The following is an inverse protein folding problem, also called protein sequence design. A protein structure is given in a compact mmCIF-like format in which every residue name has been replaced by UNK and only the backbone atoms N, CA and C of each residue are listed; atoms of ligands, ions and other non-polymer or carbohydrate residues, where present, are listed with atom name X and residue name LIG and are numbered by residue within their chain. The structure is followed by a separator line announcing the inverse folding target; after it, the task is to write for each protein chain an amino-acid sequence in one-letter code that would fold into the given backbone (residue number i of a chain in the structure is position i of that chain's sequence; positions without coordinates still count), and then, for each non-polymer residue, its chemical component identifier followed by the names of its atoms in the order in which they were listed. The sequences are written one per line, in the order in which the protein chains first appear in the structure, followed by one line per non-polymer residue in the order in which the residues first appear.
data_IF_404132124067
#
_entry.id   IF_404132124067
#
_cell.length_a   1.000
_cell.length_b   1.000
_cell.length_c   1.000
_cell.angle_alpha   90.00
_cell.angle_beta   90.00
_cell.angle_gamma   90.00
#
_symmetry.space_group_name_H-M   'P 1'
#
loop_
_entity.id
_entity.type
_entity.pdbx_description
1 polymer ?
#
# COMPACT_ATOMS: atom_id res chain seq x y z
N UNK A 1 -68.44 -36.99 12.69
CA UNK A 1 -67.35 -37.25 12.90
C UNK A 1 -67.35 -38.57 14.08
N UNK A 2 -65.83 -39.45 12.86
CA UNK A 2 -65.57 -40.78 13.74
C UNK A 2 -64.31 -40.25 14.66
N UNK A 3 -64.31 -41.81 15.34
CA UNK A 3 -62.80 -41.59 16.77
C UNK A 3 -61.43 -40.90 15.52
N UNK A 4 -61.25 -41.55 14.46
CA UNK A 4 -60.21 -41.28 13.79
C UNK A 4 -59.85 -39.79 13.85
N UNK A 5 -60.86 -39.49 12.85
CA UNK A 5 -61.33 -37.66 12.87
C UNK A 5 -61.27 -36.90 14.01
N UNK A 6 -61.18 -37.08 15.11
CA UNK A 6 -61.63 -36.55 16.33
C UNK A 6 -59.95 -36.74 16.71
N UNK A 7 -59.24 -37.90 16.78
CA UNK A 7 -57.80 -37.72 16.98
C UNK A 7 -57.22 -37.33 16.02
N UNK A 8 -57.10 -37.14 15.07
CA UNK A 8 -56.41 -36.27 13.56
C UNK A 8 -56.72 -34.18 14.04
N UNK A 9 -58.12 -34.02 14.51
CA UNK A 9 -58.35 -33.08 15.01
C UNK A 9 -57.65 -32.92 16.08
N UNK A 10 -57.67 -33.44 17.50
CA UNK A 10 -56.68 -32.87 18.46
C UNK A 10 -55.53 -33.03 18.20
N UNK A 11 -55.05 -33.35 17.31
CA UNK A 11 -52.87 -33.76 17.27
C UNK A 11 -53.31 -32.28 16.38
N UNK A 12 -54.03 -31.64 15.27
CA UNK A 12 -54.02 -30.77 14.61
C UNK A 12 -54.23 -29.21 15.61
N UNK A 13 -55.40 -29.20 16.49
CA UNK A 13 -56.17 -28.53 17.33
C UNK A 13 -56.67 -28.62 18.68
N UNK A 14 -55.64 -28.87 19.43
CA UNK A 14 -56.33 -29.27 21.04
C UNK A 14 -57.58 -28.35 21.50
N UNK A 15 -57.54 -26.88 21.00
CA UNK A 15 -58.85 -25.74 21.72
C UNK A 15 -59.37 -25.65 20.64
N UNK A 16 -59.48 -26.48 19.31
CA UNK A 16 -60.99 -26.12 18.42
C UNK A 16 -62.46 -25.57 19.32
N UNK A 17 -63.51 -25.33 18.69
CA UNK A 17 -63.98 -24.61 19.08
C UNK A 17 -65.25 -25.29 18.46
N UNK A 18 -65.36 -26.72 17.70
CA UNK A 18 -66.43 -27.26 16.98
C UNK A 18 -67.12 -28.06 18.36
N UNK A 19 -68.52 -27.83 17.64
CA UNK A 19 -69.46 -28.21 18.60
C UNK A 19 -69.49 -30.06 18.43
N UNK A 20 -68.91 -30.22 17.37
CA UNK A 20 -68.94 -31.58 17.39
C UNK A 20 -67.93 -32.31 17.54
N UNK A 21 -66.69 -31.77 17.80
CA UNK A 21 -65.49 -32.08 18.82
C UNK A 21 -66.00 -32.02 20.37
N UNK A 22 -66.39 -30.88 20.43
CA UNK A 22 -66.74 -30.93 22.31
C UNK A 22 -68.25 -31.76 22.76
N UNK A 23 -69.07 -32.54 21.85
CA UNK A 23 -70.18 -33.08 22.02
C UNK A 23 -69.44 -34.60 22.27
N UNK A 24 -68.62 -34.95 21.10
CA UNK A 24 -67.75 -36.38 21.08
C UNK A 24 -67.26 -36.58 22.30
N UNK A 25 -66.41 -35.08 22.79
CA UNK A 25 -65.91 -35.47 24.34
C UNK A 25 -66.24 -36.22 25.16
N UNK A 26 -67.59 -35.55 25.14
CA UNK A 26 -67.89 -35.72 26.51
C UNK A 26 -68.87 -36.66 26.26
N UNK A 27 -69.95 -37.51 24.86
CA UNK A 27 -70.25 -38.61 24.75
C UNK A 27 -69.75 -39.88 24.93
N UNK A 28 -68.46 -40.01 24.07
CA UNK A 28 -67.63 -41.22 24.14
C UNK A 28 -66.51 -41.36 25.22
N UNK A 29 -66.19 -42.20 25.88
CA UNK A 29 -65.26 -42.57 26.30
C UNK A 29 -63.67 -42.94 26.02
N UNK A 30 -63.70 -43.06 24.61
CA UNK A 30 -62.57 -43.18 24.19
C UNK A 30 -61.98 -41.79 23.75
N UNK A 31 -62.61 -41.05 22.95
CA UNK A 31 -62.84 -39.45 22.84
C UNK A 31 -62.31 -38.95 24.10
N UNK A 32 -62.80 -39.03 25.00
CA UNK A 32 -62.73 -38.26 26.76
C UNK A 32 -60.96 -38.59 27.06
N UNK A 33 -60.57 -40.01 26.76
CA UNK A 33 -58.98 -40.64 27.19
C UNK A 33 -58.16 -39.73 26.37
N UNK A 34 -58.13 -39.90 25.10
CA UNK A 34 -57.58 -39.47 23.67
C UNK A 34 -57.16 -38.13 24.36
N UNK A 35 -58.33 -37.24 24.25
CA UNK A 35 -58.62 -35.43 24.70
C UNK A 35 -57.44 -34.77 26.37
N UNK A 36 -57.86 -35.91 27.33
CA UNK A 36 -57.04 -36.01 28.35
C UNK A 36 -55.57 -36.17 28.30
N UNK A 37 -55.12 -37.20 27.84
CA UNK A 37 -53.74 -37.20 27.43
C UNK A 37 -53.13 -36.33 26.73
N UNK A 38 -54.12 -36.18 25.56
CA UNK A 38 -53.26 -34.68 24.89
C UNK A 38 -52.96 -33.76 25.82
N UNK A 39 -54.06 -33.24 26.74
CA UNK A 39 -54.11 -31.80 27.30
C UNK A 39 -53.00 -31.98 28.82
N UNK A 40 -52.52 -33.20 29.17
CA UNK A 40 -51.56 -33.54 30.29
C UNK A 40 -50.20 -33.31 29.20
N UNK A 41 -49.95 -33.55 27.89
CA UNK A 41 -49.00 -33.58 26.96
C UNK A 41 -48.68 -31.54 26.93
N UNK A 42 -49.62 -30.91 26.77
CA UNK A 42 -50.06 -29.55 26.44
C UNK A 42 -49.32 -28.75 27.88
N UNK A 43 -49.74 -29.77 28.96
CA UNK A 43 -49.82 -28.91 30.22
C UNK A 43 -48.24 -29.22 30.68
N UNK A 44 -47.56 -30.19 30.13
CA UNK A 44 -46.08 -30.60 30.54
C UNK A 44 -45.51 -29.69 29.37
N UNK A 45 -45.33 -29.56 28.03
CA UNK A 45 -45.32 -28.23 27.40
C UNK A 45 -45.17 -27.44 28.11
N UNK A 46 -46.09 -26.68 28.27
CA UNK A 46 -45.87 -25.21 28.69
C UNK A 46 -45.17 -24.81 29.62
N UNK A 47 -44.89 -26.17 30.85
CA UNK A 47 -43.95 -25.81 32.08
C UNK A 47 -42.93 -25.78 31.83
N UNK A 48 -41.98 -26.59 30.95
CA UNK A 48 -41.24 -26.44 30.11
C UNK A 48 -40.81 -25.08 29.44
N UNK A 49 -42.02 -24.44 29.15
CA UNK A 49 -41.99 -23.25 28.36
C UNK A 49 -41.60 -22.14 29.61
N UNK A 50 -41.87 -22.25 30.50
CA UNK A 50 -41.97 -21.46 31.81
C UNK A 50 -40.66 -21.35 32.37
N UNK A 51 -39.53 -21.27 31.42
CA UNK A 51 -38.36 -20.61 31.49
C UNK A 51 -38.11 -18.95 31.96
N UNK A 52 -37.81 -18.66 33.62
CA UNK A 52 -37.41 -17.36 33.47
C UNK A 52 -35.82 -17.18 32.85
N UNK A 53 -36.45 -16.12 32.60
CA UNK A 53 -35.52 -15.05 31.70
C UNK A 53 -34.25 -14.46 32.83
N UNK A 54 -33.33 -15.01 32.92
CA UNK A 54 -31.96 -13.98 33.84
C UNK A 54 -32.50 -12.43 33.73
N UNK A 55 -32.32 -11.44 34.83
CA UNK A 55 -32.31 -9.99 34.97
C UNK A 55 -31.62 -9.58 33.97
N UNK A 56 -30.25 -10.18 34.20
CA UNK A 56 -29.01 -9.28 33.22
C UNK A 56 -28.70 -9.66 32.05
N UNK A 57 -29.77 -10.31 30.97
CA UNK A 57 -29.58 -10.91 29.83
C UNK A 57 -29.91 -9.66 28.95
N UNK A 58 -30.74 -8.71 29.01
CA UNK A 58 -30.92 -7.86 28.32
C UNK A 58 -29.84 -6.78 28.19
N UNK A 59 -29.19 -6.49 29.46
CA UNK A 59 -27.62 -5.98 30.12
C UNK A 59 -26.64 -6.49 28.70
N UNK A 60 -26.59 -8.11 29.19
CA UNK A 60 -25.47 -9.09 28.48
C UNK A 60 -25.42 -8.76 27.20
N UNK A 61 -26.41 -8.47 26.29
CA UNK A 61 -26.67 -8.38 25.18
C UNK A 61 -26.67 -7.24 24.51
N UNK A 62 -27.00 -5.90 25.45
CA UNK A 62 -26.07 -4.22 24.95
C UNK A 62 -24.87 -4.10 24.49
N UNK A 63 -24.17 -4.85 26.49
CA UNK A 63 -22.93 -4.93 26.52
C UNK A 63 -22.13 -5.63 25.39
N UNK A 64 -22.70 -7.16 24.69
CA UNK A 64 -22.05 -7.47 23.63
C UNK A 64 -22.15 -7.06 22.81
N UNK A 65 -22.75 -6.14 22.45
CA UNK A 65 -23.39 -5.60 21.04
C UNK A 65 -22.35 -4.01 20.67
N UNK A 66 -22.55 -3.47 21.97
CA UNK A 66 -21.66 -2.22 22.14
C UNK A 66 -20.25 -2.90 21.95
N UNK A 67 -20.28 -3.96 22.53
CA UNK A 67 -17.86 -4.40 22.80
C UNK A 67 -18.00 -4.68 20.93
N UNK A 68 -18.43 -5.26 20.47
CA UNK A 68 -17.56 -6.39 19.61
C UNK A 68 -17.45 -5.21 18.56
N UNK A 69 -18.36 -4.15 18.28
CA UNK A 69 -18.35 -3.14 16.94
C UNK A 69 -17.00 -2.04 17.08
N UNK A 70 -16.86 -1.89 18.42
CA UNK A 70 -15.82 -1.34 18.70
C UNK A 70 -14.89 -1.55 18.36
N UNK A 71 -14.08 -2.74 19.35
CA UNK A 71 -12.89 -3.31 19.12
C UNK A 71 -12.49 -3.66 17.78
N UNK A 72 -13.75 -4.57 16.57
CA UNK A 72 -13.57 -4.85 15.24
C UNK A 72 -13.00 -3.06 14.71
N UNK A 73 -13.45 -2.28 15.02
CA UNK A 73 -13.39 -0.84 14.15
C UNK A 73 -12.49 -0.02 14.53
N UNK A 74 -11.76 -0.41 15.81
CA UNK A 74 -11.05 0.61 16.30
C UNK A 74 -9.11 -0.29 15.84
N UNK A 75 -9.71 -1.32 15.52
CA UNK A 75 -8.01 -2.65 15.09
C UNK A 75 -7.95 -1.94 13.63
N UNK A 76 -9.74 -1.79 12.88
CA UNK A 76 -8.86 -1.40 11.36
C UNK A 76 -9.28 -0.15 11.40
N UNK A 77 -8.79 0.71 12.04
CA UNK A 77 -8.23 2.28 12.03
C UNK A 77 -7.22 2.41 12.23
N UNK A 78 -6.46 1.76 13.11
CA UNK A 78 -5.14 1.51 13.37
C UNK A 78 -4.40 0.85 12.55
N UNK A 79 -4.92 -0.38 12.27
CA UNK A 79 -4.24 -1.16 10.58
C UNK A 79 -4.31 -0.14 9.41
N UNK A 80 -5.40 0.68 9.15
CA UNK A 80 -5.48 1.72 8.00
C UNK A 80 -4.41 2.82 8.27
N UNK A 81 -3.61 3.09 9.33
CA UNK A 81 -2.84 4.43 9.89
C UNK A 81 -1.55 3.70 9.43
N UNK A 82 -1.44 2.57 10.27
CA UNK A 82 0.20 1.78 9.85
C UNK A 82 0.04 1.84 8.60
N UNK A 83 -0.37 1.42 7.53
CA UNK A 83 -0.10 0.62 6.37
C UNK A 83 0.27 2.28 5.65
N UNK A 84 -0.88 3.59 5.77
CA UNK A 84 -0.20 4.70 5.22
C UNK A 84 0.64 5.02 5.44
N UNK A 85 1.17 5.05 7.11
CA UNK A 85 2.61 5.73 7.32
C UNK A 85 3.51 4.70 6.66
N UNK A 86 3.06 3.25 6.71
CA UNK A 86 4.24 2.43 5.80
C UNK A 86 4.51 3.19 5.07
N UNK A 87 3.67 3.40 4.28
CA UNK A 87 3.82 4.23 2.62
C UNK A 87 4.59 5.09 2.89
N UNK A 88 3.76 5.82 3.34
CA UNK A 88 5.01 7.38 3.33
C UNK A 88 6.44 7.02 3.66
N UNK A 89 7.11 6.32 4.85
CA UNK A 89 8.36 5.76 5.12
C UNK A 89 8.64 5.15 4.05
N UNK A 90 8.39 4.28 3.11
CA UNK A 90 8.90 3.33 2.18
C UNK A 90 8.90 4.69 1.13
N UNK A 91 8.79 5.33 0.78
CA UNK A 91 8.55 6.47 -0.39
C UNK A 91 9.47 7.52 0.14
N UNK A 92 9.46 8.37 1.09
CA UNK A 92 10.11 8.62 1.72
C UNK A 92 11.62 8.27 1.74
N UNK A 93 12.16 6.80 1.88
CA UNK A 93 13.22 6.83 2.11
C UNK A 93 13.94 6.19 0.80
N UNK A 94 13.01 5.26 0.07
CA UNK A 94 13.44 5.48 -1.31
C UNK A 94 13.61 6.70 -2.04
N UNK A 95 13.13 7.96 -1.84
CA UNK A 95 13.54 8.93 -1.86
C UNK A 95 14.65 9.93 -2.10
N UNK A 96 14.98 9.35 -0.72
CA UNK A 96 15.99 9.91 0.52
C UNK A 96 17.55 9.38 -0.26
N UNK A 97 17.39 7.65 -0.54
CA UNK A 97 18.39 6.92 -1.20
C UNK A 97 18.93 6.95 -2.50
N UNK A 98 17.83 7.73 -3.35
CA UNK A 98 17.76 7.69 -4.31
C UNK A 98 18.53 9.41 -4.82
N UNK A 99 18.93 10.30 -3.99
CA UNK A 99 19.26 11.64 -4.36
C UNK A 99 20.74 11.34 -4.75
N UNK A 100 21.14 12.25 -5.65
CA UNK A 100 22.73 12.31 -6.49
C UNK A 100 23.48 12.63 -4.84
N UNK A 101 24.59 12.13 -5.34
CA UNK A 101 25.55 12.35 -4.46
C UNK A 101 26.19 14.36 -4.76
N UNK A 102 27.24 14.17 -3.90
CA UNK A 102 27.32 15.64 -3.90
C UNK A 102 28.59 16.12 -5.82
N UNK A 103 29.08 14.68 -6.33
CA UNK A 103 30.06 14.95 -7.44
C UNK A 103 28.84 14.93 -8.49
N UNK A 104 28.16 14.60 -8.37
CA UNK A 104 26.85 14.27 -9.36
C UNK A 104 25.78 14.94 -9.21
N UNK A 105 25.66 16.11 -9.00
CA UNK A 105 25.13 17.07 -8.48
C UNK A 105 26.00 18.07 -8.58
N UNK A 106 26.88 18.12 -8.64
CA UNK A 106 27.89 19.43 -9.07
C UNK A 106 27.98 19.38 -10.75
N UNK A 107 28.06 17.96 -11.54
CA UNK A 107 27.99 17.20 -12.71
C UNK A 107 27.02 17.95 -13.39
N UNK A 108 25.79 17.27 -12.93
CA UNK A 108 24.74 18.02 -13.44
C UNK A 108 24.33 19.69 -13.39
N UNK A 109 24.94 20.05 -12.26
CA UNK A 109 24.74 21.69 -12.39
C UNK A 109 25.73 22.51 -13.45
N UNK A 110 27.15 21.94 -13.20
CA UNK A 110 28.02 22.16 -14.50
C UNK A 110 27.22 21.89 -16.10
N UNK A 111 26.74 21.12 -16.03
CA UNK A 111 26.43 20.60 -17.58
C UNK A 111 24.83 21.72 -18.11
N UNK A 112 23.99 22.07 -17.06
CA UNK A 112 23.19 23.16 -16.78
C UNK A 112 23.24 24.59 -17.22
N UNK A 113 24.46 24.78 -16.68
CA UNK A 113 24.87 26.84 -16.52
C UNK A 113 25.28 26.86 -17.82
N UNK A 114 26.19 26.22 -18.43
CA UNK A 114 26.82 26.52 -19.80
C UNK A 114 26.65 26.23 -20.99
N UNK A 115 25.25 26.42 -21.91
CA UNK A 115 25.55 25.72 -23.31
C UNK A 115 25.67 26.65 -24.20
N UNK A 116 25.89 27.88 -24.10
CA UNK A 116 26.27 28.69 -24.86
C UNK A 116 27.84 28.71 -25.14
N UNK A 117 28.72 28.15 -24.05
CA UNK A 117 30.06 28.46 -24.88
C UNK A 117 31.11 27.33 -25.64
N UNK A 118 29.81 26.12 -25.93
CA UNK A 118 30.29 25.21 -27.06
C UNK A 118 30.12 25.46 -28.75
N UNK A 119 29.84 26.42 -28.83
CA UNK A 119 29.59 27.07 -30.34
C UNK A 119 30.96 27.75 -30.96
N UNK A 120 32.28 27.71 -30.61
CA UNK A 120 33.19 27.82 -31.64
C UNK A 120 33.46 26.91 -32.28
N UNK A 121 33.78 27.37 -33.60
CA UNK A 121 33.39 26.30 -34.67
C UNK A 121 35.09 26.08 -34.94
N UNK A 122 36.49 26.10 -34.49
CA UNK A 122 37.42 26.28 -34.63
C UNK A 122 38.02 25.54 -33.62
N UNK A 123 38.70 24.19 -33.89
CA UNK A 123 39.11 23.04 -33.06
C UNK A 123 40.69 24.10 -32.41
N UNK A 124 40.79 23.74 -31.17
CA UNK A 124 41.78 24.45 -30.12
C UNK A 124 43.37 23.97 -30.58
N UNK A 125 43.81 24.51 -30.79
CA UNK A 125 45.39 24.20 -30.93
C UNK A 125 46.20 23.33 -29.99
N UNK A 126 47.07 22.24 -30.03
CA UNK A 126 47.41 20.97 -29.50
C UNK A 126 48.49 22.25 -28.38
N UNK A 127 48.99 22.84 -28.25
CA UNK A 127 49.93 23.43 -27.49
C UNK A 127 49.09 24.24 -25.99
N UNK A 128 48.18 24.57 -26.89
CA UNK A 128 46.96 25.32 -25.94
C UNK A 128 46.46 24.43 -24.85
N UNK A 129 46.29 22.86 -25.68
CA UNK A 129 45.49 22.10 -24.71
C UNK A 129 46.37 21.58 -23.72
N UNK A 130 47.80 21.37 -24.07
CA UNK A 130 48.93 20.50 -23.32
C UNK A 130 49.27 21.76 -22.24
N UNK A 131 49.07 23.17 -22.75
CA UNK A 131 49.32 24.27 -21.42
C UNK A 131 48.57 24.25 -20.10
N UNK A 132 47.54 23.78 -20.47
CA UNK A 132 46.26 23.67 -19.64
C UNK A 132 45.95 22.16 -18.71
N UNK A 133 46.73 21.06 -19.31
CA UNK A 133 46.85 20.02 -18.56
C UNK A 133 47.91 20.04 -17.85
N UNK A 134 48.78 20.97 -18.12
CA UNK A 134 50.17 20.72 -17.43
C UNK A 134 49.59 22.12 -16.02
N UNK A 135 49.10 22.39 -16.25
CA UNK A 135 48.55 23.76 -15.19
C UNK A 135 47.76 22.75 -14.08
N UNK A 136 47.21 21.46 -14.35
CA UNK A 136 46.16 20.53 -13.83
C UNK A 136 47.88 19.66 -13.00
N UNK A 137 48.98 19.90 -13.41
CA UNK A 137 49.95 18.73 -13.34
C UNK A 137 49.26 16.80 -14.02
N UNK A 138 48.62 17.58 -15.22
CA UNK A 138 48.25 16.06 -16.09
C UNK A 138 48.97 16.28 -16.98
N UNK A 139 48.97 15.03 -17.84
CA UNK A 139 49.54 14.44 -19.56
C UNK A 139 48.90 13.89 -19.63
N UNK A 140 48.63 14.42 -20.93
CA UNK A 140 47.54 13.65 -22.39
C UNK A 140 48.80 12.75 -22.76
N UNK A 141 48.10 11.38 -22.75
CA UNK A 141 49.10 10.60 -23.63
C UNK A 141 48.09 9.76 -25.05
N UNK A 142 48.90 10.20 -25.73
CA UNK A 142 48.46 9.65 -27.38
C UNK A 142 47.11 10.72 -27.59
N UNK A 143 46.89 10.65 -28.88
CA UNK A 143 45.63 11.71 -29.58
C UNK A 143 44.13 11.73 -29.31
N UNK A 144 44.04 13.30 -28.72
CA UNK A 144 43.02 13.48 -28.52
C UNK A 144 42.00 13.79 -29.74
N UNK A 145 41.07 13.49 -29.74
CA UNK A 145 39.93 14.24 -30.91
C UNK A 145 40.01 15.91 -30.89
N UNK A 146 39.06 16.08 -31.93
CA UNK A 146 38.91 17.64 -32.17
C UNK A 146 38.76 17.83 -30.92
N UNK A 147 39.08 18.98 -29.98
CA UNK A 147 38.74 19.69 -28.85
C UNK A 147 38.56 21.20 -29.53
N UNK A 148 37.26 21.91 -29.17
CA UNK A 148 36.75 22.79 -29.47
C UNK A 148 36.20 24.33 -28.37
N UNK A 149 36.79 23.31 -26.92
CA UNK A 149 36.44 23.77 -25.44
C UNK A 149 37.03 23.30 -25.05
N UNK A 150 37.85 24.40 -24.02
CA UNK A 150 38.37 23.78 -23.08
C UNK A 150 38.82 24.98 -21.93
N UNK A 151 39.01 24.67 -20.67
CA UNK A 151 38.63 25.46 -19.03
C UNK A 151 38.93 24.88 -18.34
N UNK A 152 39.53 25.41 -17.45
CA UNK A 152 39.68 25.28 -15.63
C UNK A 152 38.69 25.65 -15.03
N UNK A 153 37.88 24.80 -13.97
CA UNK A 153 36.89 25.53 -13.32
C UNK A 153 37.10 24.82 -12.02
N UNK A 154 36.75 25.39 -10.79
CA UNK A 154 37.03 25.08 -9.60
C UNK A 154 36.12 23.77 -9.53
N UNK A 155 36.01 22.72 -8.91
CA UNK A 155 35.47 21.00 -8.87
C UNK A 155 35.41 21.05 -7.11
N UNK A 156 34.64 20.03 -7.20
CA UNK A 156 35.15 19.44 -5.63
C UNK A 156 36.44 19.05 -5.55
N UNK A 157 37.05 19.19 -4.45
CA UNK A 157 38.44 19.10 -3.95
C UNK A 157 39.93 19.74 -4.71
N UNK A 158 39.41 20.94 -5.81
CA UNK A 158 40.47 21.81 -6.20
C UNK A 158 40.04 22.43 -7.50
N UNK A 159 41.26 22.90 -8.88
CA UNK A 159 40.83 23.09 -10.06
C UNK A 159 41.40 21.61 -10.36
N UNK A 160 39.93 21.65 -11.36
CA UNK A 160 39.43 20.91 -12.71
C UNK A 160 39.77 21.32 -14.38
N UNK A 161 39.33 20.91 -14.79
CA UNK A 161 39.39 21.38 -16.13
C UNK A 161 37.67 20.24 -16.97
N UNK A 162 36.96 21.36 -17.97
CA UNK A 162 36.12 20.69 -18.47
C UNK A 162 36.33 21.13 -20.23
N UNK A 163 36.32 20.27 -21.00
CA UNK A 163 36.34 20.31 -21.85
C UNK A 163 35.28 19.69 -22.82
N UNK A 164 35.19 19.98 -24.55
CA UNK A 164 33.95 19.80 -25.40
C UNK A 164 34.83 18.84 -26.49
N UNK A 165 34.93 17.31 -26.74
CA UNK A 165 35.23 16.76 -28.49
C UNK A 165 34.20 16.78 -29.00
N UNK A 166 34.28 16.95 -29.92
CA UNK A 166 33.81 16.49 -31.45
C UNK A 166 34.09 15.09 -31.84
N UNK A 167 32.84 14.37 -32.11
CA UNK A 167 33.01 12.89 -31.94
C UNK A 167 32.01 12.74 -33.46
N UNK A 168 32.12 11.66 -34.12
CA UNK A 168 31.71 11.21 -34.86
C UNK A 168 30.05 10.68 -34.75
N UNK A 169 29.95 11.08 -33.55
CA UNK A 169 28.35 10.60 -32.47
C UNK A 169 27.98 11.83 -32.02
N UNK A 170 28.60 13.27 -32.09
CA UNK A 170 28.33 14.42 -31.70
C UNK A 170 29.07 15.05 -30.75
N UNK A 171 28.60 16.18 -30.09
CA UNK A 171 29.78 16.47 -29.08
C UNK A 171 29.91 15.79 -27.49
N UNK A 172 30.72 15.42 -27.07
CA UNK A 172 31.16 14.99 -26.52
C UNK A 172 31.69 16.11 -24.99
N UNK A 173 31.08 16.05 -24.10
CA UNK A 173 31.63 17.14 -22.68
C UNK A 173 32.56 16.07 -21.79
N UNK A 174 33.55 16.45 -21.46
CA UNK A 174 34.43 15.60 -20.60
C UNK A 174 34.83 16.84 -19.38
N UNK A 175 34.56 16.23 -18.60
CA UNK A 175 34.97 16.86 -17.04
C UNK A 175 36.12 16.12 -16.24
N UNK A 176 37.23 16.67 -16.27
CA UNK A 176 38.22 16.25 -15.57
C UNK A 176 38.48 16.84 -13.70
N UNK A 177 38.34 15.89 -12.87
CA UNK A 177 38.31 16.35 -11.59
C UNK A 177 39.05 15.40 -10.87
N UNK A 178 40.66 15.52 -10.57
CA UNK A 178 42.23 14.80 -10.38
C UNK A 178 41.40 14.91 -8.82
N UNK A 179 41.20 15.54 -8.18
CA UNK A 179 40.97 14.81 -6.45
C UNK A 179 39.56 14.71 -6.32
N UNK A 180 38.66 14.33 -7.32
CA UNK A 180 37.37 14.03 -6.63
C UNK A 180 37.48 12.71 -6.22
N UNK A 181 36.80 12.28 -5.16
CA UNK A 181 36.92 10.95 -4.97
C UNK A 181 35.48 9.67 -5.19
N UNK A 182 35.61 9.24 -5.96
CA UNK A 182 34.66 8.25 -6.64
C UNK A 182 34.67 6.99 -5.74
N UNK A 183 34.02 6.49 -5.14
CA UNK A 183 33.56 5.37 -4.49
C UNK A 183 33.30 4.03 -5.62
N UNK A 184 32.82 4.24 -6.19
CA UNK A 184 31.80 3.58 -7.19
C UNK A 184 32.04 4.49 -8.59
N UNK A 185 31.95 3.80 -10.09
CA UNK A 185 31.55 4.12 -11.32
C UNK A 185 29.86 4.39 -11.08
N UNK A 186 29.35 5.64 -11.66
CA UNK A 186 28.22 5.77 -11.36
C UNK A 186 27.54 6.53 -12.69
N UNK A 187 26.87 5.68 -13.67
CA UNK A 187 25.96 6.25 -14.72
C UNK A 187 24.71 6.61 -14.24
N UNK A 188 24.22 7.92 -15.27
CA UNK A 188 23.59 8.87 -15.05
C UNK A 188 22.83 8.67 -16.47
N UNK A 189 21.93 9.27 -16.34
CA UNK A 189 20.71 9.66 -17.57
C UNK A 189 20.04 10.96 -17.37
N UNK A 190 20.33 11.94 -17.97
CA UNK A 190 19.37 13.57 -17.82
C UNK A 190 18.99 13.38 -19.31
N UNK A 191 17.55 14.40 -19.24
CA UNK A 191 16.88 14.30 -20.63
C UNK A 191 17.66 14.81 -21.44
N UNK A 192 18.80 15.22 -21.46
CA UNK A 192 19.64 15.70 -23.29
C UNK A 192 20.78 15.14 -22.32
N UNK A 193 21.52 14.19 -21.57
CA UNK A 193 22.81 14.44 -20.80
C UNK A 193 22.78 12.23 -20.71
N UNK A 194 23.75 11.84 -21.12
CA UNK A 194 23.85 9.99 -20.73
C UNK A 194 25.52 10.13 -20.32
N UNK A 195 25.91 9.58 -19.04
CA UNK A 195 27.36 9.76 -18.61
C UNK A 195 27.60 8.01 -18.36
#
# INVERSE_FOLDING_TARGET
MNYFEFRQQLLRDSFTKDEEFHRLRKEDLRCAKAYAEAMEFEKTLKRAFEVKTPSTLKDSIVLRQATQNSNIQAMRRYAIAATVFLTFVIVAASWYIKQPGPIETFVIEALMMEPEVYMSDDALPREQIDKLFASLNTKIDGELGQVHFMKTCPTPGGIGARMVLMTDNGPVTLLIMPKAELNKRIDFELEKYKG
#
